data_IF_885006597533
#
_entry.id   IF_885006597533
#
_cell.length_a   1.000
_cell.length_b   1.000
_cell.length_c   1.000
_cell.angle_alpha   90.00
_cell.angle_beta   90.00
_cell.angle_gamma   90.00
#
_symmetry.space_group_name_H-M   'P 1'
#
loop_
_entity.id
_entity.type
_entity.pdbx_description
1 polymer ?
#
# COMPACT_ATOMS: atom_id res chain seq x y z
N UNK A 1 -13.19 2.28 3.09
CA UNK A 1 -14.28 1.89 4.50
C UNK A 1 -14.61 3.24 4.76
N UNK A 2 -16.12 3.11 4.75
CA UNK A 2 -17.35 4.15 5.51
C UNK A 2 -17.21 3.83 6.89
N UNK A 3 -18.17 4.40 7.73
CA UNK A 3 -18.23 4.68 9.24
C UNK A 3 -18.45 3.26 9.88
N UNK A 4 -19.25 2.23 9.36
CA UNK A 4 -19.05 0.48 9.78
C UNK A 4 -18.66 -0.51 9.79
N UNK A 5 -17.13 0.63 8.67
CA UNK A 5 -15.96 -0.45 8.11
C UNK A 5 -16.50 -1.02 7.19
N UNK A 6 -17.44 -0.86 6.36
CA UNK A 6 -17.09 -1.47 5.10
C UNK A 6 -16.59 -0.70 4.13
N UNK A 7 -16.32 -1.67 2.79
CA UNK A 7 -16.19 -1.16 1.76
C UNK A 7 -17.07 -0.20 0.99
N UNK A 8 -16.06 0.91 0.73
CA UNK A 8 -17.15 1.75 -0.30
C UNK A 8 -17.63 1.24 -1.58
N UNK A 9 -18.56 1.28 -2.04
CA UNK A 9 -18.76 0.55 -3.21
C UNK A 9 -19.35 2.20 -4.50
N UNK A 10 -18.63 2.08 -5.40
CA UNK A 10 -18.80 2.78 -6.30
C UNK A 10 -19.74 2.76 -7.40
N UNK A 11 -20.99 3.16 -7.99
CA UNK A 11 -21.64 2.83 -9.05
C UNK A 11 -21.14 3.79 -10.25
N UNK A 12 -20.93 2.88 -11.21
CA UNK A 12 -20.66 3.39 -12.64
C UNK A 12 -21.60 2.72 -13.73
N UNK A 13 -21.16 3.67 -14.81
CA UNK A 13 -22.19 3.05 -15.66
C UNK A 13 -21.82 1.52 -16.34
N UNK A 14 -21.02 0.94 -16.03
CA UNK A 14 -20.49 -0.24 -16.34
C UNK A 14 -20.86 -1.51 -15.60
N UNK A 15 -21.01 -0.38 -14.36
CA UNK A 15 -21.64 -1.81 -13.08
C UNK A 15 -21.42 -0.96 -11.13
N UNK A 16 -21.56 -2.01 -10.76
CA UNK A 16 -20.77 -1.60 -8.86
C UNK A 16 -19.53 -2.28 -8.75
N UNK A 17 -18.32 -1.71 -7.82
CA UNK A 17 -17.38 -2.03 -7.83
C UNK A 17 -17.15 -1.48 -6.36
N UNK A 18 -16.55 -2.60 -5.70
CA UNK A 18 -15.94 -2.24 -4.49
C UNK A 18 -14.89 -2.86 -3.87
N UNK A 19 -14.39 -3.08 -2.89
CA UNK A 19 -12.63 -3.48 -2.17
C UNK A 19 -11.89 -3.41 -3.69
N UNK A 20 -11.20 -5.17 -3.85
CA UNK A 20 -10.13 -5.17 -4.95
C UNK A 20 -10.99 -4.60 -6.05
N UNK A 21 -12.05 -4.97 -6.57
CA UNK A 21 -12.51 -5.01 -7.71
C UNK A 21 -12.81 -3.41 -8.53
N UNK A 22 -12.71 -2.36 -7.28
CA UNK A 22 -12.73 -1.33 -7.66
C UNK A 22 -11.24 -0.65 -7.65
N UNK A 23 -10.19 -1.24 -7.27
CA UNK A 23 -9.25 -0.54 -7.45
C UNK A 23 -9.03 -1.56 -8.82
N UNK A 24 -8.81 -2.57 -9.91
CA UNK A 24 -9.09 -3.35 -10.89
C UNK A 24 -9.06 -2.16 -11.73
N UNK A 25 -10.84 -1.55 -11.43
CA UNK A 25 -11.42 -0.72 -12.19
C UNK A 25 -10.97 0.53 -12.52
N UNK A 26 -10.21 1.41 -11.48
CA UNK A 26 -9.60 2.42 -11.02
C UNK A 26 -8.02 2.21 -11.86
N UNK A 27 -7.41 1.02 -11.70
CA UNK A 27 -5.72 1.06 -12.28
C UNK A 27 -6.34 0.64 -13.90
N UNK A 28 -7.19 0.58 -14.15
CA UNK A 28 -7.84 0.42 -15.85
C UNK A 28 -7.54 1.60 -16.21
N UNK A 29 -8.98 2.59 -15.54
CA UNK A 29 -9.27 3.68 -15.79
C UNK A 29 -7.77 4.64 -15.73
N UNK A 30 -7.36 4.28 -14.75
CA UNK A 30 -5.85 5.74 -15.15
C UNK A 30 -4.91 5.44 -16.35
N UNK A 31 -5.04 3.99 -16.34
CA UNK A 31 -4.31 3.50 -17.91
C UNK A 31 -5.06 4.16 -19.21
N UNK A 32 -6.26 3.76 -18.58
CA UNK A 32 -7.00 4.77 -19.92
C UNK A 32 -6.24 5.89 -20.21
N UNK A 33 -6.17 7.00 -18.80
CA UNK A 33 -6.35 8.24 -18.50
C UNK A 33 -4.59 8.78 -19.07
N UNK A 34 -3.59 8.09 -19.14
CA UNK A 34 -2.58 8.04 -19.92
C UNK A 34 -2.29 7.80 -21.38
N UNK A 35 -2.81 6.61 -21.72
CA UNK A 35 -2.46 5.94 -23.05
C UNK A 35 -3.86 6.03 -23.92
N UNK A 36 -4.70 6.70 -23.74
CA UNK A 36 -5.72 6.85 -24.90
C UNK A 36 -5.45 7.91 -25.63
N UNK A 37 -5.90 7.90 -27.02
CA UNK A 37 -5.45 9.35 -27.72
C UNK A 37 -6.86 10.27 -27.32
N UNK A 38 -6.99 10.99 -27.34
CA UNK A 38 -7.78 12.85 -27.08
C UNK A 38 -8.80 12.92 -27.74
N UNK A 39 -8.49 11.69 -29.19
CA UNK A 39 -10.63 11.82 -29.64
C UNK A 39 -11.23 10.39 -29.35
N UNK A 40 -10.79 9.83 -28.20
CA UNK A 40 -11.33 8.54 -27.48
C UNK A 40 -12.31 9.71 -26.45
N UNK A 41 -13.31 9.12 -26.62
CA UNK A 41 -14.31 9.54 -25.50
C UNK A 41 -14.50 9.43 -24.37
N UNK A 42 -13.85 8.00 -23.86
CA UNK A 42 -13.23 8.05 -22.80
C UNK A 42 -12.73 8.28 -22.17
N UNK A 43 -11.53 9.01 -22.94
CA UNK A 43 -9.86 9.76 -22.64
C UNK A 43 -10.66 11.17 -20.92
N UNK A 44 -11.49 11.67 -21.45
CA UNK A 44 -12.06 13.05 -20.85
C UNK A 44 -12.90 12.39 -19.21
N UNK A 45 -13.42 11.00 -19.22
CA UNK A 45 -13.74 10.67 -18.08
C UNK A 45 -12.75 10.23 -17.29
N UNK A 46 -11.81 9.81 -17.87
CA UNK A 46 -10.64 9.10 -17.21
C UNK A 46 -9.52 10.35 -16.57
N UNK A 47 -9.49 11.41 -17.68
CA UNK A 47 -8.54 12.02 -16.50
C UNK A 47 -9.50 13.12 -15.64
N UNK A 48 -10.55 12.96 -15.65
CA UNK A 48 -11.26 13.53 -14.50
C UNK A 48 -11.21 13.00 -13.20
N UNK A 49 -11.90 11.47 -13.41
CA UNK A 49 -11.24 10.54 -12.77
C UNK A 49 -9.40 10.86 -11.88
N UNK A 50 -8.80 10.42 -12.73
CA UNK A 50 -7.04 10.95 -12.00
C UNK A 50 -7.25 12.48 -10.88
N UNK A 51 -8.41 13.29 -11.40
CA UNK A 51 -8.60 14.42 -10.47
C UNK A 51 -8.69 14.52 -9.17
N UNK A 52 -10.35 13.82 -9.36
CA UNK A 52 -10.84 13.11 -8.11
C UNK A 52 -9.68 11.84 -7.21
N UNK A 53 -9.34 11.26 -8.18
CA UNK A 53 -8.36 10.57 -7.17
C UNK A 53 -7.49 10.93 -6.29
N UNK A 54 -7.11 12.32 -6.79
CA UNK A 54 -6.56 13.04 -6.05
C UNK A 54 -6.96 13.81 -4.66
N UNK A 55 -8.16 14.02 -4.90
CA UNK A 55 -8.41 15.05 -4.10
C UNK A 55 -10.16 14.91 -3.57
N UNK A 56 -10.52 13.87 -4.05
CA UNK A 56 -11.94 13.19 -3.49
C UNK A 56 -11.66 12.69 -2.51
N UNK A 57 -13.27 12.66 -2.11
CA UNK A 57 -13.00 12.51 -0.08
C UNK A 57 -13.33 10.80 0.08
N UNK A 58 -14.10 10.21 -0.93
CA UNK A 58 -13.86 8.75 -0.77
C UNK A 58 -12.89 8.15 -2.00
N UNK A 59 -11.98 8.80 -2.45
CA UNK A 59 -10.92 8.47 -3.11
C UNK A 59 -10.06 7.70 -2.19
N UNK A 60 -9.64 6.45 -2.83
CA UNK A 60 -8.44 4.90 -1.83
C UNK A 60 -7.19 6.37 -1.95
N UNK A 61 -6.72 6.86 -2.65
CA UNK A 61 -5.45 7.47 -3.30
C UNK A 61 -5.44 8.53 -2.23
N UNK A 62 -6.31 9.13 -1.81
CA UNK A 62 -6.43 10.90 -0.64
C UNK A 62 -6.50 10.68 0.65
N UNK A 63 -7.35 9.69 0.78
CA UNK A 63 -8.12 9.53 2.53
C UNK A 63 -7.89 10.53 3.29
N UNK A 64 -8.65 11.35 2.87
CA UNK A 64 -8.82 12.99 3.54
C UNK A 64 -10.29 13.25 2.94
N UNK A 65 -10.81 13.73 3.68
CA UNK A 65 -12.62 14.26 3.89
C UNK A 65 -12.70 15.40 2.57
N UNK A 66 -11.52 16.39 2.40
CA UNK A 66 -11.53 17.24 1.53
C UNK A 66 -9.73 18.10 1.33
N UNK A 67 -9.62 18.63 0.58
CA UNK A 67 -8.47 19.20 0.03
C UNK A 67 -8.66 20.45 0.59
N UNK A 68 -8.00 20.94 1.52
CA UNK A 68 -7.88 22.10 2.29
C UNK A 68 -6.73 23.06 1.73
N UNK A 69 -5.75 22.92 0.86
CA UNK A 69 -4.84 23.22 0.56
C UNK A 69 -4.82 25.06 0.19
N UNK A 70 -5.59 25.64 -0.46
CA UNK A 70 -6.41 26.49 -0.85
C UNK A 70 -6.61 27.61 0.35
N UNK A 71 -7.08 27.11 1.56
CA UNK A 71 -7.85 27.57 2.62
C UNK A 71 -6.35 27.93 3.53
N UNK A 72 -5.66 26.93 3.83
CA UNK A 72 -3.81 26.59 3.82
C UNK A 72 -3.19 27.92 3.77
N UNK A 73 -3.19 28.08 2.57
CA UNK A 73 -2.09 29.16 2.05
C UNK A 73 -3.21 30.67 2.37
N UNK A 74 -4.15 30.67 1.72
CA UNK A 74 -4.85 32.26 1.79
C UNK A 74 -5.79 32.40 2.77
N UNK A 75 -6.09 31.63 3.72
CA UNK A 75 -6.99 31.92 4.91
C UNK A 75 -5.88 31.89 6.20
N UNK A 76 -6.30 32.64 6.97
CA UNK A 76 -5.62 33.03 8.33
C UNK A 76 -6.21 32.06 9.63
N UNK A 77 -7.19 31.77 8.70
CA UNK A 77 -8.52 31.20 10.28
C UNK A 77 -7.93 29.78 9.79
N UNK A 78 -7.11 28.98 10.51
CA UNK A 78 -6.82 27.51 10.27
C UNK A 78 -7.95 26.65 10.54
N UNK A 79 -8.74 26.87 11.31
CA UNK A 79 -9.78 25.85 11.55
C UNK A 79 -10.68 25.50 9.89
N UNK A 80 -10.53 26.16 8.99
CA UNK A 80 -11.32 26.26 7.53
C UNK A 80 -9.89 25.10 7.05
N UNK A 81 -8.49 24.90 7.29
CA UNK A 81 -7.81 24.30 6.53
C UNK A 81 -7.38 22.90 7.28
N UNK A 82 -8.54 22.63 8.17
CA UNK A 82 -8.51 21.07 8.83
C UNK A 82 -9.07 19.89 8.02
N UNK A 83 -8.21 18.99 7.55
CA UNK A 83 -8.67 17.88 6.73
C UNK A 83 -8.87 16.67 7.76
N UNK A 84 -9.67 15.69 7.77
CA UNK A 84 -10.27 15.09 8.35
C UNK A 84 -9.93 13.33 7.92
N UNK A 85 -9.02 12.56 8.46
CA UNK A 85 -8.74 11.23 7.79
C UNK A 85 -9.89 10.26 7.99
N UNK A 86 -10.22 9.63 6.38
CA UNK A 86 -11.14 8.64 6.20
C UNK A 86 -11.20 7.58 7.39
N UNK A 87 -12.17 7.10 7.33
CA UNK A 87 -12.56 6.06 8.40
C UNK A 87 -11.72 4.56 8.56
N UNK A 88 -10.85 4.94 7.01
CA UNK A 88 -9.71 3.47 6.85
C UNK A 88 -8.45 3.36 7.69
N UNK A 89 -8.23 4.66 8.44
CA UNK A 89 -7.09 5.35 8.94
C UNK A 89 -7.84 4.85 10.52
N UNK A 90 -8.90 4.89 11.31
CA UNK A 90 -8.97 3.77 12.22
C UNK A 90 -9.42 2.49 12.02
N UNK A 91 -9.95 2.20 11.20
CA UNK A 91 -10.06 0.77 11.13
C UNK A 91 -8.86 0.15 11.18
N UNK A 92 -7.87 0.21 9.93
CA UNK A 92 -6.60 -0.40 9.70
C UNK A 92 -5.78 -0.62 11.27
N UNK A 93 -6.12 0.45 12.22
CA UNK A 93 -5.54 -0.34 13.22
C UNK A 93 -5.98 -1.53 14.37
N UNK A 94 -6.79 -2.23 13.63
CA UNK A 94 -7.93 -2.95 14.26
C UNK A 94 -7.47 -4.12 13.38
N UNK A 95 -6.63 -5.47 14.21
CA UNK A 95 -6.62 -6.39 13.54
C UNK A 95 -7.98 -7.20 12.45
N UNK A 96 -8.59 -7.53 13.41
CA UNK A 96 -10.15 -7.76 12.60
C UNK A 96 -10.31 -6.85 11.23
N UNK A 97 -10.29 -5.93 10.70
CA UNK A 97 -10.47 -5.22 9.47
C UNK A 97 -9.19 -5.21 8.90
N UNK A 98 -8.19 -5.29 9.61
CA UNK A 98 -6.61 -5.84 8.55
C UNK A 98 -7.47 -7.45 7.87
N UNK A 99 -7.54 -8.15 8.42
CA UNK A 99 -8.15 -9.58 7.94
C UNK A 99 -8.78 -9.39 6.83
N UNK A 100 -9.78 -8.46 7.01
CA UNK A 100 -10.96 -8.02 6.00
C UNK A 100 -10.19 -7.29 4.77
N UNK A 101 -9.78 -6.55 5.22
CA UNK A 101 -8.46 -6.41 3.97
C UNK A 101 -7.89 -7.69 3.12
N UNK A 102 -7.01 -7.90 4.15
CA UNK A 102 -6.22 -9.09 3.18
C UNK A 102 -6.91 -10.39 2.58
N UNK A 103 -8.75 -10.94 3.15
CA UNK A 103 -9.40 -11.66 2.13
C UNK A 103 -9.90 -11.31 1.14
N UNK A 104 -10.23 -9.90 0.85
CA UNK A 104 -10.70 -9.17 0.10
C UNK A 104 -9.34 -9.20 -1.17
N UNK A 105 -8.38 -9.37 -0.92
CA UNK A 105 -7.22 -9.37 -2.36
C UNK A 105 -6.32 -10.41 -1.53
N UNK A 106 -7.35 -11.46 -1.73
CA UNK A 106 -7.09 -13.38 -1.19
C UNK A 106 -5.58 -13.42 -0.56
N UNK A 107 -5.51 -12.75 0.10
CA UNK A 107 -4.18 -12.71 0.67
C UNK A 107 -4.49 -13.55 2.12
N UNK A 108 -3.71 -14.32 3.01
CA UNK A 108 -3.72 -15.05 4.02
C UNK A 108 -3.28 -14.12 5.27
N UNK A 109 -4.65 -13.73 5.81
CA UNK A 109 -4.47 -12.72 6.60
C UNK A 109 -3.21 -13.02 8.21
N UNK A 110 -2.90 -14.52 8.14
CA UNK A 110 -2.20 -14.93 9.26
C UNK A 110 -0.19 -14.61 9.16
N UNK A 111 -0.13 -14.13 7.68
CA UNK A 111 1.25 -13.74 7.09
C UNK A 111 0.90 -12.65 6.14
N UNK A 112 0.20 -11.90 6.37
CA UNK A 112 -0.17 -10.80 5.53
C UNK A 112 0.00 -9.83 6.40
N UNK A 113 0.78 -8.06 5.39
CA UNK A 113 0.82 -7.08 6.40
C UNK A 113 0.64 -5.79 5.81
N UNK A 114 0.39 -5.09 6.11
CA UNK A 114 -0.63 -3.55 5.38
C UNK A 114 1.24 -2.34 5.67
N UNK A 115 1.61 -2.32 4.79
CA UNK A 115 2.67 -1.21 4.71
C UNK A 115 2.28 -0.13 4.47
N UNK A 116 1.77 1.06 5.02
CA UNK A 116 1.78 2.14 5.10
C UNK A 116 2.53 3.68 4.82
N UNK A 117 3.24 4.31 4.06
CA UNK A 117 3.95 5.12 3.66
C UNK A 117 3.33 6.35 3.85
N UNK A 118 4.12 7.39 3.92
CA UNK A 118 3.86 8.68 3.67
C UNK A 118 3.04 9.34 5.05
N UNK A 119 3.10 8.58 6.23
CA UNK A 119 1.88 9.16 7.41
C UNK A 119 3.34 9.12 8.57
N UNK A 120 3.36 10.22 8.99
CA UNK A 120 4.55 10.35 9.80
C UNK A 120 4.20 9.97 11.22
N UNK A 121 4.68 9.03 11.57
CA UNK A 121 5.00 8.40 13.44
C UNK A 121 5.08 9.17 14.34
N UNK A 122 3.89 9.95 14.96
CA UNK A 122 4.44 10.64 16.19
C UNK A 122 5.12 9.94 17.28
N UNK A 123 6.14 9.65 17.53
CA UNK A 123 6.86 9.06 18.15
C UNK A 123 7.20 9.31 19.56
N UNK A 124 7.38 10.82 19.57
CA UNK A 124 7.59 11.73 21.17
C UNK A 124 6.01 12.11 21.66
N UNK A 125 4.97 11.26 20.53
CA UNK A 125 3.56 11.46 21.70
C UNK A 125 3.45 9.63 21.79
N UNK A 126 4.38 9.06 21.80
CA UNK A 126 3.87 7.46 22.13
C UNK A 126 3.50 6.85 21.03
N UNK A 127 3.19 7.01 19.68
CA UNK A 127 2.84 6.45 18.81
C UNK A 127 3.35 5.16 18.09
N UNK A 128 3.18 4.11 18.11
CA UNK A 128 4.11 2.89 17.66
C UNK A 128 3.89 3.04 16.14
N UNK A 129 4.73 2.33 15.42
CA UNK A 129 4.82 2.24 14.03
C UNK A 129 4.29 0.68 13.46
N UNK A 130 4.17 -0.08 14.71
CA UNK A 130 3.39 -1.32 14.26
C UNK A 130 2.41 -1.26 15.18
N UNK A 131 1.02 -1.44 14.47
CA UNK A 131 -0.13 -1.88 14.90
C UNK A 131 -1.37 -2.86 14.33
N UNK A 132 -2.48 -3.59 15.23
CA UNK A 132 -3.01 -4.19 14.48
C UNK A 132 -3.04 -5.68 15.01
N UNK A 133 -2.02 -5.67 15.97
CA UNK A 133 -1.42 -6.85 16.26
C UNK A 133 -0.39 -7.16 15.64
N UNK A 134 0.22 -6.62 14.79
CA UNK A 134 1.46 -6.72 14.29
C UNK A 134 1.29 -6.88 12.47
N UNK A 135 -0.04 -6.92 11.97
CA UNK A 135 -0.39 -6.65 10.69
C UNK A 135 -0.42 -5.23 9.83
N UNK A 136 -0.29 -4.42 10.48
CA UNK A 136 -0.21 -2.67 10.37
C UNK A 136 1.37 -1.83 10.87
N UNK A 137 2.26 -2.03 9.76
CA UNK A 137 3.21 -1.07 9.80
C UNK A 137 2.67 0.37 9.20
N UNK A 138 3.19 1.27 9.77
CA UNK A 138 3.39 2.83 9.26
C UNK A 138 4.92 3.46 9.12
N UNK A 139 5.22 3.39 8.37
CA UNK A 139 6.59 3.63 7.22
C UNK A 139 6.75 5.18 7.09
N UNK A 140 7.33 5.77 8.14
CA UNK A 140 7.98 6.93 7.50
C UNK A 140 9.06 7.08 7.03
N UNK A 141 9.45 7.98 5.85
CA UNK A 141 10.60 7.75 5.23
C UNK A 141 11.55 8.92 5.61
N UNK A 142 10.97 9.59 6.56
CA UNK A 142 11.81 10.91 7.47
C UNK A 142 12.41 11.59 7.01
N UNK A 143 13.07 11.71 5.45
CA UNK A 143 14.11 12.42 5.08
C UNK A 143 13.64 14.13 5.05
N UNK A 144 12.68 14.44 5.07
CA UNK A 144 12.39 15.73 4.90
C UNK A 144 12.99 16.25 6.63
N UNK A 145 13.85 16.97 6.99
CA UNK A 145 14.29 17.65 7.67
C UNK A 145 12.80 18.49 8.54
N UNK A 146 11.90 19.09 8.31
CA UNK A 146 10.71 19.85 8.51
C UNK A 146 10.06 18.91 9.51
N UNK A 147 10.01 17.37 9.34
CA UNK A 147 9.12 16.64 10.15
C UNK A 147 10.24 16.08 11.43
N UNK A 148 11.22 16.27 11.00
CA UNK A 148 11.82 15.42 12.64
C UNK A 148 11.39 16.52 13.86
N UNK A 149 11.21 17.90 13.75
CA UNK A 149 10.56 18.48 15.15
C UNK A 149 9.50 17.26 15.41
N UNK A 150 8.77 17.18 14.64
CA UNK A 150 7.52 16.62 14.82
C UNK A 150 7.39 15.24 15.31
N UNK A 151 8.20 14.30 14.47
CA UNK A 151 8.26 13.00 14.67
C UNK A 151 9.23 12.29 15.73
N UNK A 152 10.23 13.11 16.15
CA UNK A 152 11.14 12.75 16.91
C UNK A 152 12.36 11.74 16.46
N UNK A 153 12.00 11.41 15.27
CA UNK A 153 12.96 10.56 14.31
C UNK A 153 13.03 11.22 13.10
N UNK A 154 14.95 10.14 12.06
CA UNK A 154 14.77 10.41 11.02
C UNK A 154 13.68 9.18 9.96
N UNK A 155 12.84 8.56 10.48
CA UNK A 155 12.18 7.89 10.07
C UNK A 155 12.24 6.20 10.31
N UNK A 156 11.43 5.18 9.72
CA UNK A 156 11.68 4.23 10.12
C UNK A 156 11.96 3.09 8.23
N UNK A 157 13.25 1.84 8.47
CA UNK A 157 13.54 1.06 7.64
C UNK A 157 12.77 0.10 8.10
N UNK A 158 11.47 -0.81 7.14
CA UNK A 158 11.34 -2.09 7.24
C UNK A 158 12.35 -3.26 6.96
N UNK A 159 12.93 -3.69 7.49
CA UNK A 159 13.88 -4.91 6.63
C UNK A 159 12.95 -6.45 6.99
N UNK A 160 12.53 -7.08 5.66
CA UNK A 160 12.42 -8.25 5.53
C UNK A 160 13.08 -9.12 5.18
N UNK A 161 13.82 -10.23 6.16
CA UNK A 161 14.74 -11.78 5.06
C UNK A 161 13.61 -12.92 5.30
N UNK A 162 14.40 -13.52 5.46
CA UNK A 162 13.90 -15.00 5.28
C UNK A 162 13.55 -15.99 7.24
N UNK A 163 14.29 -15.25 7.68
CA UNK A 163 13.80 -15.15 9.06
C UNK A 163 12.98 -14.12 10.25
N UNK A 164 12.51 -13.74 9.84
CA UNK A 164 11.92 -12.60 10.76
C UNK A 164 11.90 -10.92 10.14
N UNK A 165 10.71 -10.26 10.46
CA UNK A 165 10.70 -9.34 10.29
C UNK A 165 11.32 -8.19 11.06
N UNK A 166 11.54 -6.44 10.86
CA UNK A 166 12.28 -5.69 11.88
C UNK A 166 12.42 -4.30 11.39
N UNK A 167 12.44 -3.73 12.02
CA UNK A 167 12.19 -2.09 12.47
C UNK A 167 13.43 -1.25 12.68
N UNK A 168 14.28 -1.04 11.39
CA UNK A 168 15.29 -0.20 11.97
C UNK A 168 15.21 1.62 12.04
N UNK A 169 14.90 2.40 13.15
CA UNK A 169 14.66 3.41 13.68
C UNK A 169 15.73 4.01 13.23
N UNK A 170 15.75 5.04 12.41
CA UNK A 170 17.03 6.22 12.59
C UNK A 170 16.82 7.29 13.09
N UNK A 171 17.74 7.75 13.55
CA UNK A 171 18.16 9.22 14.79
C UNK A 171 18.41 10.47 13.53
N UNK A 172 18.04 11.51 13.88
CA UNK A 172 18.77 12.27 12.78
C UNK A 172 20.13 12.78 12.62
N UNK A 173 20.88 12.55 11.97
CA UNK A 173 22.12 12.22 11.70
C UNK A 173 23.13 13.81 12.40
N UNK A 174 24.09 13.14 13.12
CA UNK A 174 24.84 14.55 13.94
C UNK A 174 26.76 13.84 12.98
N UNK A 175 26.96 14.78 12.69
CA UNK A 175 28.69 15.18 12.30
C UNK A 175 29.59 14.64 13.51
N UNK A 176 30.18 13.22 13.39
CA UNK A 176 31.42 13.07 13.95
C UNK A 176 30.71 12.47 15.49
N UNK A 177 29.49 11.83 15.07
CA UNK A 177 28.83 10.87 16.16
C UNK A 177 28.16 9.80 15.61
N UNK A 178 27.67 8.61 16.26
CA UNK A 178 27.36 7.25 16.20
C UNK A 178 26.06 7.23 15.90
N UNK A 179 25.39 7.39 14.10
CA UNK A 179 24.47 7.13 13.67
C UNK A 179 23.55 6.13 13.19
N UNK A 180 24.25 4.69 13.58
CA UNK A 180 23.35 3.49 13.63
C UNK A 180 21.83 3.76 14.37
N UNK A 181 20.65 3.21 13.17
CA UNK A 181 20.31 2.73 13.48
C UNK A 181 19.47 1.64 14.36
N UNK A 182 18.51 1.91 15.30
CA UNK A 182 18.01 1.21 16.77
C UNK A 182 17.30 -0.06 15.89
N UNK A 183 17.51 -1.16 15.69
CA UNK A 183 17.12 -2.40 14.93
C UNK A 183 16.42 -3.08 15.90
N UNK A 184 15.40 -3.07 15.87
CA UNK A 184 13.99 -4.18 16.83
C UNK A 184 13.22 -4.77 15.86
N UNK A 185 13.41 -6.41 16.06
CA UNK A 185 12.68 -7.30 15.55
C UNK A 185 10.95 -7.08 15.62
N UNK A 186 10.40 -7.40 14.79
CA UNK A 186 9.33 -6.65 14.90
C UNK A 186 8.24 -8.57 14.87
N UNK A 187 8.91 -9.55 14.01
CA UNK A 187 8.12 -10.69 14.18
C UNK A 187 8.97 -11.80 13.79
N UNK A 188 8.99 -12.98 14.02
CA UNK A 188 9.80 -14.11 13.67
C UNK A 188 9.11 -14.81 13.23
N UNK A 189 9.49 -15.30 11.57
CA UNK A 189 9.19 -16.49 11.20
C UNK A 189 8.85 -17.34 11.41
N UNK A 190 8.05 -18.44 11.81
CA UNK A 190 7.44 -19.87 12.04
C UNK A 190 8.89 -20.89 11.57
N UNK A 191 8.99 -20.79 10.19
CA UNK A 191 9.95 -21.34 9.62
C UNK A 191 11.20 -20.56 8.70
N UNK A 192 12.15 -20.88 8.28
CA UNK A 192 12.78 -20.21 7.23
C UNK A 192 12.13 -20.12 5.63
N UNK A 193 11.21 -19.10 5.36
CA UNK A 193 11.07 -19.29 4.04
C UNK A 193 11.92 -19.38 2.78
N UNK A 194 11.81 -20.02 1.72
CA UNK A 194 13.01 -20.48 0.71
C UNK A 194 11.71 -19.70 -0.81
N UNK A 195 12.74 -19.93 -1.72
CA UNK A 195 12.38 -18.90 -2.82
C UNK A 195 10.83 -19.77 -3.64
N UNK A 196 10.43 -20.56 -2.93
CA UNK A 196 9.78 -22.05 -3.50
C UNK A 196 8.40 -21.23 -2.74
N UNK A 197 8.37 -20.77 -1.82
CA UNK A 197 7.14 -19.90 -0.63
C UNK A 197 6.85 -18.58 -1.80
N UNK A 198 7.72 -18.17 -2.43
CA UNK A 198 7.50 -16.85 -3.01
C UNK A 198 7.00 -16.99 -4.70
N UNK A 199 5.75 -15.54 -4.80
CA UNK A 199 5.82 -15.86 -6.52
C UNK A 199 6.90 -15.93 -7.07
N UNK A 200 7.40 -15.29 -7.02
CA UNK A 200 8.97 -15.85 -8.14
C UNK A 200 9.18 -17.52 -8.07
N UNK A 201 9.16 -18.03 -7.37
CA UNK A 201 8.99 -19.94 -6.81
C UNK A 201 8.07 -20.41 -7.43
N UNK A 202 6.68 -19.59 -7.55
CA UNK A 202 5.72 -19.85 -8.26
C UNK A 202 5.30 -20.03 -9.55
N UNK A 203 6.04 -18.82 -10.07
CA UNK A 203 6.51 -18.67 -11.34
C UNK A 203 7.52 -19.54 -12.20
N UNK A 204 8.38 -19.75 -11.30
CA UNK A 204 9.52 -20.78 -11.87
C UNK A 204 9.43 -22.45 -11.82
N UNK A 205 8.43 -23.11 -10.78
CA UNK A 205 7.38 -23.87 -11.34
C UNK A 205 6.74 -23.95 -12.53
N UNK A 206 6.31 -23.25 -12.48
CA UNK A 206 4.97 -22.87 -13.97
C UNK A 206 5.98 -23.32 -14.83
N UNK A 207 7.04 -22.30 -15.32
CA UNK A 207 8.11 -22.68 -16.39
C UNK A 207 8.27 -24.08 -16.10
N UNK A 208 8.61 -24.64 -14.58
CA UNK A 208 9.28 -26.32 -15.20
C UNK A 208 8.27 -26.84 -15.95
N UNK A 209 6.59 -26.75 -15.62
CA UNK A 209 6.00 -27.60 -15.75
C UNK A 209 5.68 -27.39 -17.35
N UNK A 210 5.86 -26.27 -17.78
CA UNK A 210 5.60 -25.55 -19.37
C UNK A 210 6.88 -26.59 -19.90
N UNK A 211 7.88 -26.74 -19.36
CA UNK A 211 9.08 -27.17 -20.02
C UNK A 211 8.69 -28.74 -20.16
N UNK A 212 8.46 -29.05 -19.20
CA UNK A 212 7.97 -30.67 -19.09
C UNK A 212 6.74 -30.71 -19.98
N UNK A 213 6.00 -30.18 -20.01
CA UNK A 213 5.02 -30.48 -21.14
C UNK A 213 5.47 -30.24 -22.58
N UNK A 214 6.06 -29.35 -23.24
CA UNK A 214 6.81 -29.16 -24.05
C UNK A 214 7.44 -30.49 -24.86
N UNK A 215 8.33 -30.89 -23.72
CA UNK A 215 9.06 -32.00 -23.68
C UNK A 215 8.70 -33.05 -24.28
N UNK A 216 7.37 -33.07 -23.25
CA UNK A 216 6.27 -34.42 -24.10
C UNK A 216 5.73 -34.41 -24.87
N UNK A 217 5.72 -33.21 -25.31
CA UNK A 217 5.06 -32.84 -26.87
C UNK A 217 6.12 -33.34 -27.83
N UNK A 218 7.05 -33.08 -27.87
CA UNK A 218 8.12 -33.57 -28.84
C UNK A 218 8.67 -35.17 -28.78
N UNK A 219 8.24 -35.44 -27.51
CA UNK A 219 8.75 -36.87 -27.58
C UNK A 219 7.49 -37.59 -28.27
N UNK A 220 6.15 -36.92 -27.93
CA UNK A 220 5.23 -37.53 -28.60
C UNK A 220 5.05 -37.04 -30.01
N UNK A 221 5.83 -36.53 -30.86
CA UNK A 221 5.64 -36.03 -32.36
C UNK A 221 4.44 -35.13 -32.39
N UNK A 222 3.72 -34.85 -32.00
CA UNK A 222 2.73 -33.93 -31.46
C UNK A 222 3.40 -32.17 -32.09
N UNK A 223 4.42 -32.01 -31.68
CA UNK A 223 5.28 -31.02 -32.03
C UNK A 223 6.55 -31.29 -32.78
N UNK A 224 7.32 -30.92 -34.15
CA UNK A 224 8.42 -31.62 -34.76
C UNK A 224 9.60 -30.79 -34.63
N UNK A 225 10.72 -31.60 -34.19
CA UNK A 225 12.01 -30.73 -34.41
C UNK A 225 12.12 -29.99 -35.82
N UNK A 226 12.71 -29.01 -35.76
CA UNK A 226 13.27 -28.02 -36.92
C UNK A 226 15.00 -28.61 -37.07
#
# INVERSE_FOLDING_TARGET
MDEDGEFHTWKMPEGEYSGKSLMDYLNARVIDAYFLRADNPRKEESLDLMWYLWSGPVSPMFGRDRMAIFERIFLEDKSLSEEINNSYYEFSKKAEYCDKIFREFGMNPEKAHIINGHIPVLVNKGEKPVKADGKLYIIDGGLSKAYHKTTGIAGYTLIFNSHHLALAEHKPYVPGEENSPDIHITEVMPARLRVCDTDSGNEIKDRIDDLCELIECYSLGLIKEK
#
